data_IF_334635692116
#
_entry.id   IF_334635692116
#
_cell.length_a   1.000
_cell.length_b   1.000
_cell.length_c   1.000
_cell.angle_alpha   90.00
_cell.angle_beta   90.00
_cell.angle_gamma   90.00
#
_symmetry.space_group_name_H-M   'P 1'
#
loop_
_entity.id
_entity.type
_entity.pdbx_description
1 polymer ?
#
# COMPACT_ATOMS: atom_id res chain seq x y z
N UNK A 1 -12.53 17.33 -48.76
CA UNK A 1 -11.95 16.90 -47.17
C UNK A 1 -10.83 17.18 -46.64
N UNK A 2 -11.05 18.17 -45.32
CA UNK A 2 -10.15 18.62 -45.33
C UNK A 2 -10.40 19.24 -43.57
N UNK A 3 -10.76 18.82 -42.41
CA UNK A 3 -11.21 19.65 -41.13
C UNK A 3 -9.29 19.46 -40.40
N UNK A 4 -8.19 20.45 -40.87
CA UNK A 4 -7.56 20.96 -40.28
C UNK A 4 -7.94 22.18 -39.07
N UNK A 5 -9.09 21.89 -38.47
CA UNK A 5 -8.78 22.76 -37.50
C UNK A 5 -8.11 22.62 -36.10
N UNK A 6 -7.18 23.34 -35.80
CA UNK A 6 -6.07 22.64 -34.39
C UNK A 6 -7.59 22.67 -33.34
N UNK A 7 -7.52 21.29 -33.13
CA UNK A 7 -8.23 20.57 -32.08
C UNK A 7 -6.98 21.25 -30.61
N UNK A 8 -8.16 22.01 -29.67
CA UNK A 8 -7.11 22.96 -28.55
C UNK A 8 -6.59 21.40 -27.99
N UNK A 9 -5.59 21.87 -27.02
CA UNK A 9 -5.01 20.68 -26.32
C UNK A 9 -5.89 20.35 -25.12
N UNK A 10 -5.88 19.21 -24.93
CA UNK A 10 -6.64 18.49 -24.25
C UNK A 10 -6.89 18.40 -22.88
N UNK A 11 -7.37 18.00 -22.18
CA UNK A 11 -7.85 17.47 -20.56
C UNK A 11 -6.32 17.34 -20.24
N UNK A 12 -5.92 17.27 -18.91
CA UNK A 12 -4.47 16.65 -18.75
C UNK A 12 -5.12 16.24 -17.34
N UNK A 13 -3.95 14.95 -16.44
CA UNK A 13 -4.20 14.70 -15.53
C UNK A 13 -2.62 14.85 -14.50
N UNK A 14 -2.84 15.32 -13.22
CA UNK A 14 -1.59 15.54 -12.82
C UNK A 14 -1.90 14.31 -11.58
N UNK A 15 -1.28 12.81 -11.50
CA UNK A 15 -1.74 12.28 -10.10
C UNK A 15 0.13 12.34 -9.36
N UNK A 16 -0.54 12.36 -7.98
CA UNK A 16 0.14 12.03 -6.54
C UNK A 16 0.60 10.67 -6.70
N UNK A 17 1.87 10.53 -6.60
CA UNK A 17 2.45 9.13 -6.53
C UNK A 17 3.95 9.13 -5.48
N UNK A 18 3.96 9.84 -5.40
CA UNK A 18 5.47 9.87 -4.56
C UNK A 18 5.32 8.88 -2.82
N UNK A 19 6.17 9.69 -1.71
CA UNK A 19 6.04 9.09 -0.75
C UNK A 19 5.02 8.78 0.25
N UNK A 20 3.59 9.72 0.11
CA UNK A 20 2.73 9.71 0.61
C UNK A 20 1.11 9.33 0.38
N UNK A 21 1.47 9.44 -1.07
CA UNK A 21 -0.15 9.33 -1.94
C UNK A 21 0.74 8.10 -2.43
N UNK A 22 -0.24 6.90 -2.54
CA UNK A 22 -0.35 5.85 -4.07
C UNK A 22 0.90 4.78 -3.09
N UNK A 23 0.35 4.54 -1.51
CA UNK A 23 1.67 3.54 -1.07
C UNK A 23 -0.01 2.83 -0.36
N UNK A 24 0.58 1.51 -0.06
CA UNK A 24 -0.55 0.65 0.54
C UNK A 24 -0.89 1.01 2.34
N UNK A 25 -0.03 1.51 2.32
CA UNK A 25 0.34 2.26 4.19
C UNK A 25 -0.45 3.22 4.48
N UNK A 26 -0.24 4.45 3.47
CA UNK A 26 -1.18 5.66 3.19
C UNK A 26 -3.08 5.09 3.31
N UNK A 27 -3.07 4.58 1.90
CA UNK A 27 -4.20 3.87 1.80
C UNK A 27 -4.63 2.37 1.33
N UNK A 28 -4.59 1.77 2.64
CA UNK A 28 -4.84 0.22 2.05
C UNK A 28 -6.11 0.11 1.19
N UNK A 29 -6.08 -1.33 0.79
CA UNK A 29 -6.99 -1.84 -0.28
C UNK A 29 -7.53 -1.05 -1.56
N UNK A 30 -6.45 -0.23 -1.77
CA UNK A 30 -6.28 0.42 -3.74
C UNK A 30 -5.15 -0.14 -3.56
N UNK A 31 -5.24 -1.11 -5.35
CA UNK A 31 -4.84 -0.99 -6.22
C UNK A 31 -3.92 0.24 -6.63
N UNK A 32 -2.86 1.31 -6.30
CA UNK A 32 -2.80 2.17 -7.01
C UNK A 32 -1.87 2.08 -8.56
N UNK A 33 -0.90 0.86 -8.89
CA UNK A 33 -0.83 0.59 -10.12
C UNK A 33 -1.92 0.47 -11.28
N UNK A 34 -2.71 -0.29 -10.69
CA UNK A 34 -3.81 -0.49 -11.42
C UNK A 34 -4.89 0.84 -12.15
N UNK A 35 -5.04 1.69 -10.78
CA UNK A 35 -5.53 3.08 -11.18
C UNK A 35 -4.83 3.70 -12.16
N UNK A 36 -3.55 3.84 -11.72
CA UNK A 36 -2.37 4.45 -12.54
C UNK A 36 -2.69 3.94 -14.50
N UNK A 37 -2.76 2.63 -14.53
CA UNK A 37 -2.63 2.67 -15.70
C UNK A 37 -4.39 2.79 -16.08
N UNK A 38 -5.25 2.59 -15.37
CA UNK A 38 -6.86 3.08 -16.07
C UNK A 38 -6.73 4.70 -16.45
N UNK A 39 -6.38 5.33 -15.23
CA UNK A 39 -6.45 6.66 -15.77
C UNK A 39 -4.97 6.95 -16.93
N UNK A 40 -4.35 6.57 -17.02
CA UNK A 40 -3.41 6.61 -18.13
C UNK A 40 -3.76 6.26 -19.64
N UNK A 41 -5.25 5.36 -19.80
CA UNK A 41 -5.79 4.88 -21.10
C UNK A 41 -7.31 5.59 -21.26
N UNK A 42 -7.35 6.59 -20.27
CA UNK A 42 -8.37 7.52 -20.61
C UNK A 42 -8.43 8.28 -21.63
N UNK A 43 -9.15 8.39 -23.22
CA UNK A 43 -9.27 8.86 -23.88
C UNK A 43 -9.77 9.77 -23.72
N UNK A 44 -9.81 11.55 -24.31
CA UNK A 44 -11.09 11.94 -24.92
C UNK A 44 -11.96 12.29 -25.70
N UNK A 45 -13.28 12.90 -25.74
CA UNK A 45 -14.66 12.79 -26.76
C UNK A 45 -13.75 12.33 -28.25
N UNK A 46 -12.52 13.24 -28.66
CA UNK A 46 -12.31 13.14 -29.60
C UNK A 46 -11.11 11.62 -30.24
N UNK A 47 -11.37 11.09 -28.88
CA UNK A 47 -10.79 9.66 -29.16
C UNK A 47 -8.99 9.93 -28.98
N UNK A 48 -8.78 11.17 -28.63
CA UNK A 48 -7.36 11.44 -28.32
C UNK A 48 -6.76 11.16 -26.95
N UNK A 49 -5.60 10.39 -26.25
CA UNK A 49 -4.56 10.28 -25.12
C UNK A 49 -4.56 11.13 -24.56
N UNK A 50 -5.41 11.06 -22.77
CA UNK A 50 -5.27 12.27 -21.82
C UNK A 50 -4.05 12.06 -21.14
N UNK A 51 -3.10 13.14 -21.65
CA UNK A 51 -2.14 13.38 -20.97
C UNK A 51 -1.95 12.93 -19.51
N UNK A 52 -0.66 11.75 -18.79
CA UNK A 52 -0.77 11.78 -17.33
C UNK A 52 0.26 11.77 -17.32
N UNK A 53 0.26 13.13 -16.18
CA UNK A 53 1.65 12.86 -15.71
C UNK A 53 2.13 12.37 -14.14
N UNK A 54 2.42 11.76 -13.50
CA UNK A 54 3.32 11.61 -11.94
C UNK A 54 4.05 12.55 -11.51
N UNK A 55 3.83 12.98 -10.12
CA UNK A 55 4.13 13.86 -9.10
C UNK A 55 4.50 13.39 -8.16
N UNK A 56 5.47 13.58 -7.24
CA UNK A 56 6.27 12.83 -6.27
C UNK A 56 5.25 13.60 -5.00
N UNK A 57 4.97 15.01 -4.86
CA UNK A 57 4.28 15.29 -3.89
C UNK A 57 3.50 16.78 -4.50
N UNK A 58 2.17 16.44 -3.98
CA UNK A 58 1.27 17.90 -4.34
C UNK A 58 0.92 18.89 -2.96
N UNK A 59 1.63 18.35 -2.03
CA UNK A 59 1.34 19.04 -0.57
C UNK A 59 -0.04 18.70 0.55
N UNK A 60 -0.84 18.37 -0.41
CA UNK A 60 -2.05 18.29 0.86
C UNK A 60 -2.22 16.55 0.94
N UNK A 61 -1.37 16.19 1.77
CA UNK A 61 -0.63 14.55 1.90
C UNK A 61 -2.21 14.05 2.81
N UNK A 62 -2.80 14.81 3.53
CA UNK A 62 -3.53 14.33 4.12
C UNK A 62 -4.81 14.39 3.55
N UNK A 63 -5.35 14.20 2.38
CA UNK A 63 -5.98 13.96 1.43
C UNK A 63 -6.09 12.99 0.62
N UNK A 64 -4.89 12.66 0.40
CA UNK A 64 -4.22 10.98 -0.07
C UNK A 64 -4.62 10.80 -1.82
N UNK A 65 -3.99 9.89 -2.09
CA UNK A 65 -4.80 9.53 -3.49
C UNK A 65 -4.78 10.73 -4.11
N UNK A 66 -4.35 12.28 -4.73
CA UNK A 66 -4.56 13.05 -5.27
C UNK A 66 -4.56 13.17 -6.94
N UNK A 67 -5.60 13.65 -7.05
CA UNK A 67 -5.67 13.22 -9.46
C UNK A 67 -6.24 15.09 -9.21
N UNK A 68 -5.11 15.73 -10.02
CA UNK A 68 -5.89 17.03 -10.52
C UNK A 68 -5.89 16.94 -11.79
N UNK A 69 -7.23 17.43 -12.24
CA UNK A 69 -7.76 17.29 -14.00
C UNK A 69 -7.68 19.00 -13.97
N UNK A 70 -6.91 18.70 -15.33
CA UNK A 70 -6.42 20.40 -15.93
C UNK A 70 -7.70 20.51 -16.68
N UNK A 71 -8.23 21.78 -17.32
CA UNK A 71 -8.90 21.98 -18.66
C UNK A 71 -8.50 22.06 -19.82
N UNK A 72 -8.85 20.97 -20.34
CA UNK A 72 -8.89 21.50 -22.53
C UNK A 72 -8.51 23.41 -21.92
N UNK A 73 -8.13 23.29 -23.68
CA UNK A 73 -7.71 24.70 -23.92
C UNK A 73 -8.97 25.29 -24.25
N UNK A 74 -10.21 24.94 -24.79
CA UNK A 74 -11.50 25.28 -24.74
C UNK A 74 -12.22 24.92 -22.92
N UNK A 75 -11.46 24.39 -23.00
CA UNK A 75 -12.77 24.60 -20.66
C UNK A 75 -12.27 26.04 -20.43
N UNK A 76 -10.39 25.92 -20.70
CA UNK A 76 -10.27 27.39 -20.22
C UNK A 76 -10.40 28.65 -20.11
N UNK A 77 -11.06 28.45 -22.05
CA UNK A 77 -11.67 29.87 -22.52
C UNK A 77 -12.57 30.16 -21.98
N UNK A 78 -13.83 28.37 -21.91
CA UNK A 78 -14.81 28.58 -21.03
C UNK A 78 -14.97 28.84 -19.22
N UNK A 79 -13.90 29.65 -18.92
CA UNK A 79 -13.54 29.84 -17.44
C UNK A 79 -13.38 28.66 -16.41
N UNK A 80 -13.21 27.33 -16.78
CA UNK A 80 -12.65 26.43 -16.22
C UNK A 80 -11.08 26.47 -15.45
N UNK A 81 -11.14 25.62 -14.42
CA UNK A 81 -10.01 26.02 -13.87
C UNK A 81 -9.36 24.58 -13.50
N UNK A 82 -7.68 24.60 -12.89
CA UNK A 82 -7.54 23.18 -12.98
C UNK A 82 -8.69 23.03 -11.19
N UNK A 83 -8.99 21.54 -11.20
CA UNK A 83 -9.83 20.55 -10.38
C UNK A 83 -9.09 19.89 -9.39
N UNK A 84 -8.90 20.14 -8.30
CA UNK A 84 -8.37 19.00 -7.34
C UNK A 84 -8.95 18.25 -6.58
N UNK A 85 -8.96 16.75 -6.85
CA UNK A 85 -9.73 15.31 -5.98
C UNK A 85 -8.57 14.87 -5.39
N UNK A 86 -9.15 14.59 -4.26
CA UNK A 86 -8.90 13.98 -2.53
C UNK A 86 -9.58 12.67 -2.56
N UNK A 87 -8.64 11.74 -2.17
CA UNK A 87 -9.21 10.59 -1.70
C UNK A 87 -9.78 9.65 -2.64
N UNK A 88 -9.41 9.60 -4.10
CA UNK A 88 -9.86 8.74 -5.03
C UNK A 88 -9.44 7.92 -4.97
N UNK A 89 -10.07 6.58 -4.62
CA UNK A 89 -9.69 5.37 -3.86
C UNK A 89 -10.94 4.20 -4.50
N UNK A 90 -11.94 4.92 -4.82
CA UNK A 90 -12.81 3.67 -5.27
C UNK A 90 -12.40 3.91 -6.91
N UNK A 91 -13.18 2.93 -7.71
CA UNK A 91 -13.23 2.98 -8.97
C UNK A 91 -14.55 3.20 -9.88
N UNK A 92 -15.88 3.41 -9.06
CA UNK A 92 -16.37 4.44 -9.68
C UNK A 92 -15.83 5.92 -9.86
N UNK A 93 -14.66 6.39 -8.60
CA UNK A 93 -14.60 7.77 -9.24
C UNK A 93 -13.98 7.98 -9.77
N UNK A 94 -12.71 6.98 -10.47
CA UNK A 94 -11.96 6.77 -11.65
C UNK A 94 -12.71 6.68 -13.08
N UNK A 95 -13.74 5.97 -13.11
CA UNK A 95 -15.01 5.90 -14.12
C UNK A 95 -15.38 7.08 -13.77
N UNK A 96 -16.25 8.40 -13.19
CA UNK A 96 -16.21 9.27 -12.96
C UNK A 96 -15.58 10.54 -13.53
N UNK A 97 -14.21 9.98 -13.36
CA UNK A 97 -13.31 11.31 -13.80
C UNK A 97 -12.74 10.94 -15.25
N UNK A 98 -13.16 9.68 -16.17
CA UNK A 98 -12.91 9.23 -17.66
C UNK A 98 -14.40 10.17 -18.22
N UNK A 99 -15.71 9.51 -17.69
CA UNK A 99 -16.73 9.64 -18.12
C UNK A 99 -16.46 11.49 -18.10
N UNK A 100 -16.44 12.19 -17.05
CA UNK A 100 -15.85 13.62 -17.17
C UNK A 100 -15.41 14.47 -18.00
N UNK A 101 -14.12 13.47 -18.12
CA UNK A 101 -13.15 14.14 -19.36
C UNK A 101 -13.73 13.86 -20.51
N UNK A 102 -14.58 12.68 -20.77
CA UNK A 102 -15.15 12.29 -22.49
C UNK A 102 -16.16 13.81 -22.22
N UNK A 103 -16.83 14.11 -21.56
CA UNK A 103 -17.67 14.94 -21.61
C UNK A 103 -17.11 16.06 -21.69
N UNK A 104 -15.52 16.82 -21.83
CA UNK A 104 -14.67 17.78 -21.76
C UNK A 104 -14.11 18.58 -20.87
N UNK A 105 -14.63 17.44 -19.59
CA UNK A 105 -14.21 17.86 -18.04
C UNK A 105 -14.22 19.67 -18.36
N UNK A 106 -13.26 20.20 -16.94
CA UNK A 106 -13.67 21.37 -15.92
C UNK A 106 -13.85 22.56 -17.22
N UNK A 107 -15.09 23.33 -17.20
CA UNK A 107 -15.39 24.39 -17.62
C UNK A 107 -16.43 24.09 -18.83
N UNK A 108 -16.64 22.89 -19.47
CA UNK A 108 -17.11 22.49 -20.46
C UNK A 108 -18.36 21.59 -19.87
N UNK A 109 -18.05 20.57 -18.69
CA UNK A 109 -18.94 19.82 -18.11
C UNK A 109 -19.40 19.82 -16.77
N UNK A 110 -20.53 20.12 -16.07
CA UNK A 110 -20.36 20.30 -14.87
C UNK A 110 -19.47 18.78 -13.93
N UNK A 111 -19.11 19.59 -12.70
CA UNK A 111 -18.43 18.55 -11.66
C UNK A 111 -19.76 17.45 -11.76
N UNK A 112 -19.37 15.95 -11.99
CA UNK A 112 -19.99 15.20 -11.31
C UNK A 112 -20.23 14.92 -10.24
N UNK A 113 -21.53 14.58 -9.21
CA UNK A 113 -22.06 14.85 -7.82
C UNK A 113 -21.35 14.05 -7.14
N UNK A 114 -20.41 12.82 -7.78
CA UNK A 114 -19.80 11.71 -7.23
C UNK A 114 -18.45 12.03 -6.99
N UNK A 115 -17.82 13.30 -7.50
CA UNK A 115 -16.64 14.01 -7.16
C UNK A 115 -17.00 15.18 -6.11
N UNK A 116 -17.86 15.46 -5.84
CA UNK A 116 -18.32 16.59 -5.20
C UNK A 116 -17.74 16.31 -3.79
N UNK A 117 -17.84 15.65 -3.00
CA UNK A 117 -17.15 15.59 -1.76
C UNK A 117 -15.52 15.32 -1.65
N UNK A 118 -15.41 14.80 -2.81
CA UNK A 118 -13.81 14.93 -3.10
C UNK A 118 -12.79 15.87 -3.61
N UNK A 119 -13.58 16.94 -3.96
CA UNK A 119 -13.39 18.20 -4.42
C UNK A 119 -11.96 18.84 -3.16
N UNK A 120 -11.09 19.08 -3.51
CA UNK A 120 -10.22 19.93 -2.61
C UNK A 120 -9.70 20.75 -3.21
N UNK A 121 -8.40 22.10 -2.33
CA UNK A 121 -7.66 22.97 -3.19
C UNK A 121 -6.12 22.48 -2.75
N UNK A 122 -5.44 23.29 -3.61
CA UNK A 122 -3.76 23.50 -3.39
C UNK A 122 -3.51 23.77 -2.16
N UNK A 123 -3.88 24.37 -1.58
CA UNK A 123 -4.46 25.20 0.28
C UNK A 123 -5.28 24.79 0.74
N UNK A 124 -5.88 23.44 0.88
CA UNK A 124 -6.24 22.85 1.90
C UNK A 124 -5.94 22.63 3.04
N UNK A 125 -6.30 23.17 3.71
CA UNK A 125 -5.69 23.35 5.64
C UNK A 125 -6.36 21.79 6.31
N UNK A 126 -4.95 21.15 6.25
CA UNK A 126 -5.67 19.40 7.30
C UNK A 126 -6.65 19.82 8.63
N UNK A 127 -7.58 19.45 8.69
CA UNK A 127 -9.04 19.95 10.30
C UNK A 127 -8.14 19.32 11.37
N UNK A 128 -7.82 20.66 11.94
CA UNK A 128 -7.47 20.66 13.27
C UNK A 128 -8.46 19.07 14.15
N UNK A 129 -7.49 18.37 14.56
CA UNK A 129 -8.32 17.59 15.82
C UNK A 129 -8.76 17.65 16.74
N UNK A 130 -10.28 17.79 16.80
CA UNK A 130 -10.83 17.97 17.86
C UNK A 130 -10.42 17.47 19.34
N UNK A 131 -10.20 18.57 20.16
CA UNK A 131 -9.42 18.35 21.41
C UNK A 131 -9.90 17.35 22.23
N UNK A 132 -9.86 15.99 22.38
CA UNK A 132 -10.38 14.79 23.01
C UNK A 132 -10.49 15.61 24.36
N UNK A 133 -11.88 15.58 25.37
CA UNK A 133 -12.02 15.99 26.64
C UNK A 133 -11.20 15.13 27.44
N UNK A 134 -10.30 15.35 28.75
CA UNK A 134 -9.28 14.75 29.39
C UNK A 134 -9.71 13.37 30.08
N UNK A 135 -11.59 13.58 30.27
CA UNK A 135 -12.02 12.46 30.90
C UNK A 135 -12.27 10.93 29.52
N UNK A 136 -12.24 11.33 28.42
CA UNK A 136 -11.83 10.65 27.22
C UNK A 136 -10.80 9.95 27.72
N UNK A 137 -9.50 10.33 27.66
CA UNK A 137 -8.08 9.72 28.14
C UNK A 137 -7.70 8.82 28.78
N UNK A 138 -8.14 9.14 30.16
CA UNK A 138 -8.48 8.85 31.22
C UNK A 138 -8.93 7.16 31.17
N UNK A 139 -10.36 7.56 30.77
CA UNK A 139 -11.33 6.01 30.73
C UNK A 139 -10.40 4.93 29.55
N UNK A 140 -9.89 5.49 28.47
CA UNK A 140 -9.26 4.74 27.46
C UNK A 140 -7.99 3.85 28.34
N UNK A 141 -7.13 4.78 29.16
CA UNK A 141 -6.21 4.19 29.74
C UNK A 141 -6.90 3.12 30.97
N UNK A 142 -7.59 3.68 31.63
CA UNK A 142 -8.21 2.43 32.70
C UNK A 142 -8.10 1.19 31.76
N UNK A 143 -9.47 1.30 30.78
CA UNK A 143 -9.36 0.19 30.20
C UNK A 143 -8.90 -0.82 29.45
N UNK A 144 -7.55 -0.12 29.20
CA UNK A 144 -6.45 -0.72 28.44
C UNK A 144 -5.76 -1.42 29.64
N UNK A 145 -5.27 -0.75 30.78
CA UNK A 145 -4.97 -1.83 32.26
C UNK A 145 -5.68 -2.68 32.59
N UNK A 146 -7.04 -2.88 32.47
CA UNK A 146 -7.89 -3.45 32.70
C UNK A 146 -7.57 -4.83 31.86
N UNK A 147 -7.62 -4.70 30.49
CA UNK A 147 -7.52 -5.57 29.24
C UNK A 147 -6.20 -6.47 29.37
N UNK A 148 -5.08 -5.60 30.28
CA UNK A 148 -3.52 -6.32 30.05
C UNK A 148 -3.60 -7.33 31.29
N UNK A 149 -4.38 -6.46 32.25
CA UNK A 149 -4.26 -7.44 33.45
C UNK A 149 -5.16 -8.58 33.70
N UNK A 150 -6.54 -8.28 32.53
CA UNK A 150 -6.77 -9.78 32.26
C UNK A 150 -6.28 -10.80 31.26
N UNK A 151 -5.58 -10.03 30.77
CA UNK A 151 -4.70 -10.96 29.42
C UNK A 151 -3.30 -11.86 30.33
N UNK A 152 -2.81 -10.94 31.57
CA UNK A 152 -1.78 -11.49 32.51
C UNK A 152 -2.63 -13.01 33.15
N UNK A 153 -3.77 -12.60 33.66
CA UNK A 153 -4.72 -13.21 34.92
C UNK A 153 -4.89 -14.78 34.08
N UNK A 154 -4.92 -14.42 32.11
CA UNK A 154 -5.31 -15.82 31.45
C UNK A 154 -4.57 -16.25 31.68
N UNK A 155 -3.18 -15.87 30.75
CA UNK A 155 -1.86 -16.64 31.09
C UNK A 155 -1.71 -17.57 32.15
N UNK A 156 -1.82 -16.82 33.83
CA UNK A 156 -1.58 -17.49 34.66
C UNK A 156 -2.54 -18.51 34.96
N UNK A 157 -3.59 -18.28 34.87
CA UNK A 157 -4.57 -19.32 34.90
C UNK A 157 -4.35 -20.62 34.05
N UNK A 158 -4.26 -20.22 32.49
CA UNK A 158 -3.60 -21.61 31.55
C UNK A 158 -2.59 -21.72 32.17
N UNK A 159 -1.28 -21.59 32.27
CA UNK A 159 -0.15 -22.12 32.93
C UNK A 159 -0.73 -22.76 34.09
N UNK A 160 -1.44 -22.54 35.40
CA UNK A 160 -1.97 -23.28 36.11
C UNK A 160 -2.12 -24.35 36.03
N UNK A 161 -3.63 -24.13 35.16
CA UNK A 161 -4.41 -25.70 34.42
C UNK A 161 -3.44 -26.49 33.21
N UNK A 162 -1.91 -26.08 33.22
CA UNK A 162 -1.75 -27.47 32.47
C UNK A 162 -0.18 -27.66 33.63
N UNK A 163 0.03 -27.22 34.40
CA UNK A 163 0.92 -27.46 35.44
C UNK A 163 -0.06 -28.79 36.44
N UNK A 164 -1.44 -28.68 36.68
CA UNK A 164 -2.23 -29.60 37.16
C UNK A 164 -2.44 -30.87 36.11
N UNK A 165 -2.87 -30.46 35.12
CA UNK A 165 -2.64 -31.69 33.83
C UNK A 165 -1.71 -32.54 33.83
N UNK A 166 -0.37 -32.04 34.25
CA UNK A 166 0.38 -32.75 34.20
C UNK A 166 1.01 -32.94 35.39
N UNK A 167 0.28 -32.84 37.02
CA UNK A 167 0.11 -33.62 37.96
C UNK A 167 -0.68 -34.73 38.34
N UNK A 168 -1.09 -35.23 37.41
CA UNK A 168 -2.08 -36.37 37.68
C UNK A 168 -2.10 -37.47 36.48
N UNK A 169 -0.33 -37.98 37.39
CA UNK A 169 -0.14 -39.14 36.23
C UNK A 169 0.33 -39.76 37.30
N UNK A 170 -0.04 -40.58 38.51
CA UNK A 170 0.57 -41.57 38.86
C UNK A 170 0.96 -42.60 38.17
N UNK A 171 2.33 -43.16 38.24
CA UNK A 171 2.82 -44.24 37.41
C UNK A 171 2.13 -45.51 36.84
N UNK A 172 1.65 -46.20 36.13
CA UNK A 172 2.38 -47.76 35.76
C UNK A 172 3.45 -48.39 35.41
N UNK A 173 3.99 -48.52 36.53
CA UNK A 173 5.20 -49.63 36.56
C UNK A 173 5.32 -50.06 35.30
N UNK A 174 7.09 -50.42 34.62
CA UNK A 174 7.37 -50.57 33.56
C UNK A 174 7.58 -52.15 33.43
N UNK A 175 6.48 -53.23 32.78
CA UNK A 175 6.86 -54.14 32.32
C UNK A 175 7.91 -54.52 31.25
N UNK A 176 8.77 -55.86 31.93
CA UNK A 176 9.86 -56.58 31.16
C UNK A 176 9.47 -56.97 29.75
N UNK A 177 10.62 -56.87 28.61
CA UNK A 177 10.34 -57.64 27.64
C UNK A 177 11.01 -58.78 27.46
N UNK A 178 9.94 -59.96 27.08
CA UNK A 178 10.73 -60.88 27.70
C UNK A 178 11.53 -61.55 25.32
N UNK A 179 12.23 -62.19 25.66
CA UNK A 179 13.28 -62.72 24.55
C UNK A 179 12.17 -63.26 23.42
N UNK A 180 12.30 -63.57 22.23
CA UNK A 180 12.56 -64.49 21.07
C UNK A 180 13.01 -64.00 19.74
N UNK A 181 14.51 -64.85 19.46
CA UNK A 181 15.33 -65.07 18.74
C UNK A 181 15.25 -64.28 17.27
N UNK A 182 16.11 -64.72 16.76
CA UNK A 182 16.98 -64.10 15.18
C UNK A 182 16.97 -65.38 14.38
N UNK A 183 17.19 -65.41 13.19
CA UNK A 183 18.14 -64.83 12.05
C UNK A 183 17.89 -64.33 10.91
N UNK A 184 18.42 -63.54 10.01
CA UNK A 184 19.35 -63.55 9.59
C UNK A 184 20.23 -62.70 8.68
N UNK A 185 21.36 -62.40 8.57
CA UNK A 185 22.28 -61.51 7.71
C UNK A 185 22.03 -60.64 6.49
N UNK A 186 22.81 -59.48 6.08
CA UNK A 186 23.76 -58.90 5.89
C UNK A 186 23.88 -57.69 5.38
N UNK A 187 24.75 -56.50 5.29
CA UNK A 187 26.27 -56.78 5.14
C UNK A 187 26.59 -55.72 5.44
N UNK A 188 28.14 -55.57 5.78
CA UNK A 188 28.76 -54.22 6.24
C UNK A 188 29.85 -53.89 5.30
N UNK A 189 30.69 -52.92 5.57
CA UNK A 189 30.51 -51.47 6.22
C UNK A 189 30.71 -50.46 5.24
N UNK A 190 31.29 -49.14 5.11
CA UNK A 190 32.36 -48.65 5.55
C UNK A 190 32.71 -46.70 5.35
N UNK A 191 32.94 -46.41 6.79
CA UNK A 191 33.90 -45.14 6.83
C UNK A 191 33.56 -44.02 6.30
N UNK A 192 33.66 -42.83 7.35
CA UNK A 192 33.88 -41.58 6.94
C UNK A 192 34.01 -40.59 8.36
N UNK A 193 35.11 -40.51 8.57
CA UNK A 193 35.45 -39.44 9.96
C UNK A 193 35.25 -37.75 9.47
N UNK A 194 34.75 -37.11 11.03
CA UNK A 194 34.71 -36.36 11.69
C UNK A 194 35.35 -34.74 10.15
N UNK A 195 34.79 -34.05 10.36
CA UNK A 195 35.85 -32.92 11.04
C UNK A 195 35.22 -31.21 10.16
N UNK A 196 35.12 -30.35 11.16
CA UNK A 196 35.13 -28.95 11.67
C UNK A 196 35.95 -28.34 9.85
N UNK A 197 35.46 -27.07 9.49
CA UNK A 197 36.15 -25.80 9.75
C UNK A 197 35.78 -25.24 8.01
N UNK A 198 35.74 -24.31 8.21
CA UNK A 198 35.26 -22.84 7.16
C UNK A 198 36.32 -22.68 6.56
N UNK A 199 35.33 -21.84 5.33
CA UNK A 199 36.33 -20.68 4.68
C UNK A 199 35.33 -19.50 3.54
N UNK A 200 34.85 -18.82 4.30
CA UNK A 200 35.65 -17.59 3.31
C UNK A 200 35.85 -17.73 2.29
N UNK A 201 35.71 -16.94 1.08
CA UNK A 201 36.11 -16.29 -0.03
C UNK A 201 35.03 -15.85 -0.82
N UNK A 202 34.91 -14.41 -1.21
CA UNK A 202 35.78 -13.25 -1.34
C UNK A 202 36.37 -13.16 -3.09
N UNK A 203 35.45 -12.33 -4.02
CA UNK A 203 36.39 -11.60 -5.22
C UNK A 203 36.06 -11.80 -6.45
N UNK A 204 35.58 -10.64 -6.65
CA UNK A 204 35.93 -10.48 -7.96
C UNK A 204 34.72 -9.22 -9.02
N UNK A 205 34.98 -7.88 -8.92
CA UNK A 205 36.12 -6.88 -9.54
C UNK A 205 35.53 -7.07 -11.06
N UNK A 206 35.02 -6.17 -11.34
CA UNK A 206 35.66 -5.37 -12.44
C UNK A 206 35.69 -3.73 -12.59
N UNK A 207 36.73 -3.02 -12.73
CA UNK A 207 36.92 -1.84 -13.08
C UNK A 207 36.79 -1.59 -14.40
N UNK A 208 36.84 -0.03 -14.51
CA UNK A 208 36.95 0.50 -15.54
C UNK A 208 36.59 1.78 -15.58
N UNK A 209 36.92 3.34 -15.93
CA UNK A 209 38.10 3.94 -15.97
C UNK A 209 37.73 5.56 -16.18
N UNK A 210 38.93 6.54 -15.99
CA UNK A 210 38.61 7.80 -15.78
C UNK A 210 39.23 7.94 -16.25
N UNK A 211 39.42 8.53 -17.30
CA UNK A 211 40.24 10.10 -17.68
C UNK A 211 39.55 11.04 -19.06
N UNK A 212 39.66 11.95 -18.38
CA UNK A 212 39.94 13.50 -19.08
C UNK A 212 39.26 14.05 -20.10
N UNK A 213 38.55 15.02 -19.92
CA UNK A 213 39.13 16.25 -20.86
C UNK A 213 38.47 17.63 -20.03
N UNK A 214 39.82 18.52 -20.15
CA UNK A 214 39.45 19.95 -20.39
C UNK A 214 39.76 20.02 -21.77
N UNK A 215 38.56 21.43 -22.00
CA UNK A 215 39.31 22.18 -22.57
C UNK A 215 38.15 23.26 -22.64
#
# INVERSE_FOLDING_TARGET
>A
MGVNAVDGRPCQLTVCRGCCCGTKKKVPGVDHKAQLARLSAIDDHSGRPVPVRTSKCLGICFQANVVVVQPSQEGRVAGGRPVWLGQVTEDKLVEAIDDWIFEGGPGLSPLPAVLADHVTSKDAKKPKKRKKPKHSKSAKKERRKEREKAERKAAKAARKAAEKAAGAGSDPKPEKPKKADKPEKADKPEKGKKSKKGKKSKKGKKKADASGKKK
#
